data_IF_242208359433
#
_entry.id   IF_242208359433
#
_cell.length_a   1.000
_cell.length_b   1.000
_cell.length_c   1.000
_cell.angle_alpha   90.00
_cell.angle_beta   90.00
_cell.angle_gamma   90.00
#
_symmetry.space_group_name_H-M   'P 1'
#
loop_
_entity.id
_entity.type
_entity.pdbx_description
1 polymer ?
#
# COMPACT_ATOMS: atom_id res chain seq x y z
N UNK A 1 7.05 27.54 3.88
CA UNK A 1 6.06 28.37 3.63
C UNK A 1 5.29 27.59 2.67
N UNK A 2 4.21 27.21 2.95
CA UNK A 2 3.04 26.47 2.13
C UNK A 2 2.93 27.24 1.15
N UNK A 3 3.11 26.92 0.22
CA UNK A 3 2.68 27.89 -1.25
C UNK A 3 1.36 26.85 -1.45
N UNK A 4 -0.10 27.70 -1.22
CA UNK A 4 -1.13 27.05 -1.61
C UNK A 4 -1.45 27.34 -3.71
N UNK A 5 -1.39 26.30 -4.49
CA UNK A 5 -2.31 26.33 -5.74
C UNK A 5 -2.39 27.79 -5.86
N UNK A 6 -2.42 28.61 -6.91
CA UNK A 6 -3.56 29.29 -7.09
C UNK A 6 -4.37 28.90 -7.76
N UNK A 7 -5.46 29.72 -7.49
CA UNK A 7 -7.05 28.99 -8.15
C UNK A 7 -6.84 29.92 -9.81
N UNK A 8 -6.12 28.50 -10.72
CA UNK A 8 -5.37 28.80 -11.82
C UNK A 8 -6.73 29.28 -12.97
N UNK A 9 -7.10 30.83 -12.84
CA UNK A 9 -7.70 31.38 -13.97
C UNK A 9 -7.01 31.98 -15.05
N UNK A 10 -5.46 31.94 -15.18
CA UNK A 10 -4.50 32.79 -15.93
C UNK A 10 -3.44 32.08 -15.83
N UNK A 11 -3.06 31.57 -17.35
CA UNK A 11 -1.55 30.70 -17.68
C UNK A 11 -0.69 31.53 -17.44
N UNK A 12 -0.52 32.88 -17.21
CA UNK A 12 0.43 33.61 -15.90
C UNK A 12 0.80 33.71 -14.70
N UNK A 13 -0.46 33.02 -14.10
CA UNK A 13 -0.35 33.28 -12.48
C UNK A 13 0.53 31.45 -12.22
N UNK A 14 -0.13 30.45 -13.39
CA UNK A 14 0.52 29.51 -13.31
C UNK A 14 2.24 29.19 -13.06
N UNK A 15 2.49 30.11 -14.73
CA UNK A 15 4.11 30.15 -14.80
C UNK A 15 4.77 30.77 -13.57
N UNK A 16 4.03 32.18 -12.99
CA UNK A 16 4.61 32.54 -11.90
C UNK A 16 4.76 31.20 -10.48
N UNK A 17 3.55 30.57 -10.61
CA UNK A 17 3.95 29.88 -9.56
C UNK A 17 4.87 28.54 -9.71
N UNK A 18 5.12 28.08 -10.60
CA UNK A 18 5.90 26.95 -11.62
C UNK A 18 7.52 27.61 -11.07
N UNK A 19 7.96 28.73 -11.45
CA UNK A 19 8.69 29.71 -11.33
C UNK A 19 9.37 29.58 -9.70
N UNK A 20 8.37 30.12 -8.86
CA UNK A 20 8.78 29.91 -7.40
C UNK A 20 8.72 28.54 -6.16
N UNK A 21 8.01 27.48 -6.98
CA UNK A 21 8.04 26.19 -6.67
C UNK A 21 9.37 25.80 -6.80
N UNK A 22 10.29 25.31 -5.45
CA UNK A 22 11.36 25.18 -5.21
C UNK A 22 11.85 24.39 -6.71
N UNK A 23 12.88 25.13 -7.11
CA UNK A 23 13.16 23.46 -8.50
C UNK A 23 13.81 22.27 -8.24
N UNK A 24 13.81 21.14 -8.14
CA UNK A 24 13.95 19.69 -7.82
C UNK A 24 15.58 19.66 -8.49
N UNK A 25 16.98 19.62 -7.38
CA UNK A 25 17.65 19.56 -8.32
C UNK A 25 18.21 18.28 -8.72
N UNK A 26 17.66 18.37 -9.72
CA UNK A 26 18.58 17.06 -10.63
C UNK A 26 19.93 17.03 -10.62
N UNK A 27 20.50 17.47 -10.68
CA UNK A 27 22.02 17.32 -10.85
C UNK A 27 22.27 16.37 -9.64
N UNK A 28 22.10 17.52 -8.24
CA UNK A 28 22.50 16.95 -6.53
C UNK A 28 21.65 15.69 -6.73
N UNK A 29 20.54 14.93 -7.22
CA UNK A 29 19.93 14.00 -7.14
C UNK A 29 20.78 13.04 -8.31
N UNK A 30 20.91 13.55 -9.07
CA UNK A 30 21.86 12.49 -10.38
C UNK A 30 23.00 12.06 -9.85
N UNK A 31 23.90 12.54 -8.99
CA UNK A 31 25.13 12.49 -8.59
C UNK A 31 24.95 11.97 -7.35
N UNK A 32 24.05 12.03 -6.16
CA UNK A 32 23.79 11.36 -4.96
C UNK A 32 23.17 9.97 -5.43
N UNK A 33 22.69 9.59 -6.63
CA UNK A 33 22.32 8.37 -7.01
C UNK A 33 23.63 7.83 -7.61
N UNK A 34 24.46 8.19 -8.16
CA UNK A 34 26.21 7.69 -8.92
C UNK A 34 26.44 7.48 -7.50
N UNK A 35 27.09 8.05 -6.52
CA UNK A 35 27.23 7.66 -5.38
C UNK A 35 26.90 6.54 -4.68
N UNK A 36 25.54 6.34 -4.46
CA UNK A 36 25.14 5.12 -3.89
C UNK A 36 25.60 3.75 -4.93
N UNK A 37 25.20 3.93 -5.92
CA UNK A 37 25.69 2.87 -7.25
C UNK A 37 27.28 2.27 -7.15
N UNK A 38 28.22 3.09 -6.53
CA UNK A 38 29.85 2.76 -6.40
C UNK A 38 29.91 2.07 -5.38
N UNK A 39 28.93 1.56 -4.45
CA UNK A 39 28.64 0.71 -3.13
C UNK A 39 28.64 -0.81 -3.52
N UNK A 40 29.32 -1.40 -3.54
CA UNK A 40 29.29 -3.01 -3.45
C UNK A 40 28.30 -3.40 -2.13
N UNK A 41 27.48 -4.11 -2.46
CA UNK A 41 26.85 -4.67 -1.10
C UNK A 41 26.84 -5.89 -1.49
N UNK A 42 27.50 -6.71 -0.02
CA UNK A 42 27.73 -8.32 -0.11
C UNK A 42 26.44 -8.64 -0.43
N UNK A 43 26.59 -9.90 -0.84
CA UNK A 43 25.75 -10.88 -1.24
C UNK A 43 25.19 -11.42 -0.18
N UNK A 44 25.13 -12.18 1.09
CA UNK A 44 24.73 -11.85 2.32
C UNK A 44 23.39 -11.03 2.36
N UNK A 45 24.43 -9.36 2.70
CA UNK A 45 23.59 -8.45 3.21
C UNK A 45 22.02 -7.78 1.95
N UNK A 46 22.58 -8.25 0.47
CA UNK A 46 21.33 -8.61 -0.90
C UNK A 46 20.17 -9.16 0.27
N UNK A 47 20.30 -10.55 0.11
CA UNK A 47 19.58 -11.73 0.23
C UNK A 47 19.16 -11.70 1.62
N UNK A 48 19.39 -11.10 2.65
CA UNK A 48 18.98 -10.57 3.93
C UNK A 48 17.95 -9.52 3.80
N UNK A 49 18.07 -8.49 3.19
CA UNK A 49 17.50 -7.19 2.27
C UNK A 49 16.27 -8.04 1.75
N UNK A 50 16.53 -8.77 0.79
CA UNK A 50 15.27 -9.41 0.24
C UNK A 50 14.25 -10.29 1.13
N UNK A 51 14.86 -10.91 1.93
CA UNK A 51 14.05 -11.84 2.69
C UNK A 51 13.51 -10.83 3.65
N UNK A 52 13.91 -9.81 4.36
CA UNK A 52 13.67 -8.71 5.46
C UNK A 52 11.90 -8.01 4.66
N UNK A 53 12.55 -7.52 2.73
CA UNK A 53 11.01 -7.01 2.47
C UNK A 53 10.52 -7.85 2.33
N UNK A 54 10.32 -9.46 2.10
CA UNK A 54 9.32 -9.94 1.51
C UNK A 54 8.20 -10.12 3.07
N UNK A 55 9.48 -10.09 4.26
CA UNK A 55 8.65 -10.79 5.48
C UNK A 55 7.76 -9.07 5.92
N UNK A 56 7.69 -8.25 5.36
CA UNK A 56 7.16 -6.75 5.81
C UNK A 56 6.35 -6.60 4.74
N UNK A 57 6.02 -7.49 3.30
CA UNK A 57 4.90 -7.40 2.43
C UNK A 57 3.21 -7.64 2.82
N UNK A 58 2.59 -6.90 2.43
CA UNK A 58 0.93 -6.85 2.48
C UNK A 58 1.14 -7.62 0.92
N UNK A 59 0.70 -8.80 0.73
CA UNK A 59 -0.17 -9.42 -0.40
C UNK A 59 -1.26 -9.03 -0.90
N UNK A 60 -1.21 -8.70 -2.06
CA UNK A 60 -2.56 -7.62 -1.93
C UNK A 60 -3.16 -7.93 -3.45
N UNK A 61 -4.76 -7.99 -3.57
CA UNK A 61 -5.59 -8.23 -5.01
C UNK A 61 -6.70 -7.60 -4.31
N UNK A 62 -7.12 -6.31 -5.45
CA UNK A 62 -8.28 -5.63 -5.06
C UNK A 62 -8.97 -5.31 -6.54
N UNK A 63 -8.52 -6.05 -7.08
CA UNK A 63 -9.56 -6.18 -8.43
C UNK A 63 -11.04 -6.69 -8.19
N UNK A 64 -11.57 -5.79 -9.04
CA UNK A 64 -13.21 -6.21 -9.27
C UNK A 64 -13.77 -7.40 -9.36
N UNK A 65 -13.07 -8.52 -9.69
CA UNK A 65 -13.07 -9.62 -10.39
C UNK A 65 -12.69 -10.85 -9.34
N UNK A 66 -12.12 -10.19 -8.03
CA UNK A 66 -11.35 -11.31 -7.19
C UNK A 66 -12.49 -12.22 -7.22
N UNK A 67 -12.12 -13.87 -6.59
CA UNK A 67 -13.46 -14.41 -6.22
C UNK A 67 -12.56 -15.22 -5.07
N UNK A 68 -13.38 -16.01 -4.43
CA UNK A 68 -12.59 -16.84 -3.13
C UNK A 68 -11.50 -17.86 -3.48
N UNK A 69 -11.67 -18.05 -4.76
CA UNK A 69 -10.71 -19.25 -5.27
C UNK A 69 -9.18 -18.14 -5.38
N UNK A 70 -9.38 -16.91 -6.07
CA UNK A 70 -8.22 -16.14 -6.25
C UNK A 70 -7.52 -16.17 -4.65
N UNK A 71 -8.17 -15.43 -3.77
CA UNK A 71 -7.75 -15.14 -2.41
C UNK A 71 -7.16 -16.60 -1.70
N UNK A 72 -7.96 -17.98 -2.07
CA UNK A 72 -7.28 -18.70 -1.49
C UNK A 72 -5.84 -19.51 -2.06
N UNK A 73 -5.80 -19.13 -3.07
CA UNK A 73 -4.16 -19.27 -4.27
C UNK A 73 -3.50 -17.67 -3.47
N UNK A 74 -3.90 -16.84 -3.85
CA UNK A 74 -3.08 -15.55 -2.83
C UNK A 74 -2.62 -16.04 -1.54
N UNK A 75 -3.43 -16.45 -0.64
CA UNK A 75 -3.21 -16.88 1.10
C UNK A 75 -2.12 -18.22 1.06
N UNK A 76 -1.70 -18.99 0.05
CA UNK A 76 -0.75 -20.25 -0.48
C UNK A 76 0.14 -19.91 -0.91
N UNK A 77 0.32 -17.79 -1.49
CA UNK A 77 1.59 -17.89 -1.75
C UNK A 77 1.88 -16.22 -0.77
N UNK A 78 1.18 -16.39 0.05
CA UNK A 78 1.09 -15.21 1.52
C UNK A 78 2.55 -16.19 1.95
N UNK A 79 1.62 -17.61 2.42
CA UNK A 79 2.25 -18.23 3.61
C UNK A 79 3.65 -19.18 2.96
N UNK A 80 3.61 -19.28 1.50
CA UNK A 80 4.68 -19.95 0.91
C UNK A 80 5.23 -18.90 -0.36
N UNK A 81 5.74 -17.83 -0.39
CA UNK A 81 5.79 -17.10 -2.00
C UNK A 81 6.80 -17.62 -2.30
N UNK A 82 8.28 -18.84 -2.29
CA UNK A 82 8.99 -19.03 -2.78
C UNK A 82 8.58 -20.57 -2.41
N UNK A 83 7.63 -21.34 -3.18
CA UNK A 83 7.93 -22.76 -3.38
C UNK A 83 9.04 -23.51 -3.09
N UNK A 84 8.65 -24.53 -2.27
CA UNK A 84 10.17 -25.38 -2.63
C UNK A 84 11.62 -24.74 -1.48
N UNK A 85 11.56 -23.77 -1.19
CA UNK A 85 12.57 -22.94 -0.23
C UNK A 85 12.10 -23.00 1.54
N UNK A 86 12.04 -23.91 2.05
CA UNK A 86 11.69 -23.64 3.72
C UNK A 86 12.31 -22.52 4.43
N UNK A 87 13.25 -21.77 4.14
CA UNK A 87 14.45 -20.60 4.54
C UNK A 87 13.24 -19.34 4.47
N UNK A 88 12.49 -19.27 3.42
CA UNK A 88 12.23 -18.24 2.65
C UNK A 88 11.15 -17.98 3.73
N UNK A 89 10.52 -16.31 4.25
CA UNK A 89 9.67 -15.96 5.34
C UNK A 89 8.75 -15.91 4.59
N UNK A 90 7.53 -16.31 5.39
CA UNK A 90 6.11 -15.62 4.94
C UNK A 90 6.42 -14.31 5.02
N UNK A 91 4.61 -13.99 3.65
CA UNK A 91 4.56 -12.01 3.65
C UNK A 91 3.83 -11.89 5.25
N UNK A 92 4.06 -10.56 5.66
CA UNK A 92 3.31 -10.05 6.76
C UNK A 92 1.62 -10.43 6.54
N UNK A 93 1.12 -9.87 5.58
CA UNK A 93 -0.37 -9.49 5.32
C UNK A 93 -0.56 -9.93 4.26
N UNK A 94 -1.96 -10.51 4.04
CA UNK A 94 -2.63 -10.58 2.54
C UNK A 94 -4.06 -9.66 3.03
N UNK A 95 -4.13 -8.31 1.94
CA UNK A 95 -4.80 -7.02 1.40
C UNK A 95 -5.81 -7.47 0.95
N UNK A 96 -7.33 -7.46 0.84
CA UNK A 96 -8.05 -7.86 0.14
C UNK A 96 -9.30 -7.15 0.49
N UNK A 97 -10.39 -7.07 -0.50
CA UNK A 97 -11.65 -6.25 0.31
C UNK A 97 -12.29 -6.72 1.16
N UNK A 98 -13.32 -6.06 1.81
CA UNK A 98 -13.64 -6.60 2.88
C UNK A 98 -14.92 -7.59 3.15
N UNK A 99 -15.51 -8.12 2.13
CA UNK A 99 -16.66 -9.27 1.82
C UNK A 99 -15.49 -10.83 1.68
N UNK A 100 -14.08 -10.62 1.46
CA UNK A 100 -13.53 -11.73 1.06
C UNK A 100 -12.35 -11.92 2.14
N UNK A 101 -12.56 -10.85 3.05
CA UNK A 101 -11.92 -11.15 4.31
C UNK A 101 -11.81 -12.40 5.10
N UNK A 102 -13.23 -13.16 5.41
CA UNK A 102 -14.03 -14.14 5.91
C UNK A 102 -12.98 -15.46 4.98
N UNK A 103 -12.64 -15.39 3.95
CA UNK A 103 -12.00 -16.07 2.82
C UNK A 103 -10.86 -16.37 3.03
N UNK A 104 -10.21 -15.45 3.50
CA UNK A 104 -8.65 -14.88 3.50
C UNK A 104 -8.27 -15.78 5.05
N UNK A 105 -9.32 -15.14 5.45
CA UNK A 105 -8.93 -15.87 7.39
C UNK A 105 -9.14 -17.18 7.20
N UNK A 106 -10.37 -17.71 6.37
CA UNK A 106 -9.91 -19.46 6.71
C UNK A 106 -9.50 -20.17 5.88
N UNK A 107 -8.67 -19.16 4.71
CA UNK A 107 -7.48 -20.09 4.35
C UNK A 107 -5.90 -19.89 4.51
N UNK A 108 -6.27 -19.08 5.90
CA UNK A 108 -4.99 -18.43 6.61
C UNK A 108 -4.85 -19.31 8.28
N UNK A 109 -5.71 -19.73 8.23
CA UNK A 109 -6.08 -20.33 9.70
C UNK A 109 -4.52 -21.26 9.91
N UNK A 110 -4.21 -21.14 10.94
CA UNK A 110 -3.20 -21.54 11.78
C UNK A 110 -1.43 -21.41 11.01
N UNK A 111 -1.64 -19.99 10.43
CA UNK A 111 -0.63 -19.61 9.76
C UNK A 111 -0.50 -18.00 10.85
N UNK A 112 0.78 -17.14 10.33
CA UNK A 112 1.61 -16.29 10.95
C UNK A 112 1.14 -14.91 9.78
N UNK A 113 0.26 -15.39 8.94
CA UNK A 113 -0.05 -14.26 8.27
C UNK A 113 -1.33 -13.57 8.88
N UNK A 114 -1.26 -12.13 8.26
CA UNK A 114 -2.25 -11.33 8.70
C UNK A 114 -3.46 -11.11 8.03
N UNK A 115 -4.48 -10.30 7.93
CA UNK A 115 -5.67 -10.20 6.65
C UNK A 115 -5.99 -8.93 7.22
N UNK A 116 -5.21 -7.86 6.04
CA UNK A 116 -5.67 -7.02 5.88
C UNK A 116 -7.11 -6.60 5.23
N UNK A 117 -7.27 -5.42 4.97
CA UNK A 117 -8.95 -5.22 4.08
C UNK A 117 -8.62 -3.40 4.08
N UNK A 118 -9.00 -3.15 2.78
CA UNK A 118 -9.40 -1.81 2.17
C UNK A 118 -11.11 -1.43 2.93
N UNK A 119 -10.92 -0.25 3.33
CA UNK A 119 -12.20 0.19 3.91
C UNK A 119 -12.03 1.79 3.73
N UNK A 120 -13.16 2.27 3.75
CA UNK A 120 -13.48 3.47 3.82
C UNK A 120 -13.72 4.46 3.02
N UNK A 121 -14.76 3.80 1.83
CA UNK A 121 -15.27 4.21 0.48
C UNK A 121 -13.42 4.02 -0.33
N UNK A 122 -13.36 2.94 -0.33
CA UNK A 122 -11.78 2.72 -1.19
C UNK A 122 -12.48 2.29 -3.06
N UNK A 123 -11.26 2.78 -3.30
CA UNK A 123 -10.38 3.53 -3.80
C UNK A 123 -10.42 5.13 -3.41
N UNK A 124 -11.64 5.66 -3.61
CA UNK A 124 -11.79 7.09 -3.31
C UNK A 124 -11.40 7.59 -2.68
N UNK A 125 -12.15 7.02 -1.34
CA UNK A 125 -12.01 7.74 -0.02
C UNK A 125 -13.05 8.96 0.47
N UNK A 126 -14.28 9.21 -0.71
CA UNK A 126 -15.36 9.77 -0.76
C UNK A 126 -16.76 9.17 -0.73
N UNK A 127 -16.92 9.25 0.36
CA UNK A 127 -18.18 9.48 1.16
C UNK A 127 -18.34 9.50 2.72
N UNK A 128 -19.93 9.63 2.91
CA UNK A 128 -20.01 9.84 4.25
C UNK A 128 -19.47 9.28 5.60
N UNK A 129 -19.28 9.84 6.78
CA UNK A 129 -18.74 9.35 7.78
C UNK A 129 -19.44 8.05 8.29
N UNK A 130 -20.84 7.86 8.05
CA UNK A 130 -21.17 6.98 8.63
C UNK A 130 -21.61 5.29 8.20
N UNK A 131 -20.98 5.57 6.20
CA UNK A 131 -20.95 4.47 5.51
C UNK A 131 -19.30 4.02 5.70
N UNK A 132 -18.31 5.18 6.35
CA UNK A 132 -16.88 4.82 6.26
C UNK A 132 -16.85 3.51 7.75
N UNK A 133 -17.48 4.41 8.68
CA UNK A 133 -17.90 3.77 9.90
C UNK A 133 -18.32 2.27 9.88
N UNK A 134 -19.38 2.06 9.09
CA UNK A 134 -20.08 0.88 9.05
C UNK A 134 -19.17 -0.30 8.25
N UNK A 135 -18.33 -0.06 6.86
CA UNK A 135 -17.62 -1.00 6.12
C UNK A 135 -16.41 -1.20 6.92
N UNK A 136 -15.85 -0.27 7.91
CA UNK A 136 -14.59 -0.48 9.16
C UNK A 136 -15.19 -1.80 9.62
N UNK A 137 -16.27 -1.88 10.30
CA UNK A 137 -17.14 -2.41 11.35
C UNK A 137 -17.10 -3.70 10.09
N UNK A 138 -17.75 -3.87 9.57
CA UNK A 138 -17.99 -4.97 8.52
C UNK A 138 -16.71 -5.99 8.52
N UNK A 139 -15.63 -5.20 7.78
CA UNK A 139 -14.22 -5.73 7.47
C UNK A 139 -13.76 -6.26 9.21
N UNK A 140 -13.94 -5.57 10.36
CA UNK A 140 -13.74 -5.99 11.58
C UNK A 140 -14.28 -7.23 11.83
N UNK A 141 -15.96 -7.06 11.69
CA UNK A 141 -17.19 -8.58 12.16
C UNK A 141 -16.11 -9.66 11.28
N UNK A 142 -15.89 -9.20 10.50
CA UNK A 142 -15.37 -10.41 9.10
C UNK A 142 -13.86 -11.11 9.87
N UNK A 143 -13.33 -10.70 10.37
CA UNK A 143 -11.97 -10.88 10.69
C UNK A 143 -10.80 -10.41 10.14
N UNK A 144 -10.83 -8.86 10.13
CA UNK A 144 -9.68 -8.49 9.72
C UNK A 144 -8.46 -7.88 10.99
N UNK A 145 -7.66 -8.12 11.04
CA UNK A 145 -6.82 -7.93 11.55
C UNK A 145 -5.72 -6.29 11.38
N UNK A 146 -6.15 -6.12 10.29
CA UNK A 146 -5.89 -4.73 9.88
C UNK A 146 -7.06 -3.77 8.81
N UNK A 147 -6.80 -2.58 9.06
CA UNK A 147 -8.34 -1.84 8.31
C UNK A 147 -7.20 -0.88 7.30
N UNK A 148 -7.21 -1.04 6.20
CA UNK A 148 -5.91 0.21 5.66
C UNK A 148 -7.50 1.04 4.94
N UNK A 149 -7.10 2.23 5.33
CA UNK A 149 -8.17 3.48 5.46
C UNK A 149 -7.68 4.70 4.63
N UNK A 150 -8.66 4.77 3.27
CA UNK A 150 -8.64 5.95 2.51
C UNK A 150 -9.32 7.18 2.83
N UNK A 151 -8.55 7.86 3.45
CA UNK A 151 -8.76 9.41 3.61
C UNK A 151 -9.88 10.16 2.61
N UNK A 152 -10.84 11.28 2.60
CA UNK A 152 -10.76 12.19 2.36
C UNK A 152 -9.89 13.08 1.54
N UNK A 153 -8.79 13.03 0.63
CA UNK A 153 -8.22 14.12 0.31
C UNK A 153 -8.65 14.94 -0.01
N UNK A 154 -9.48 15.51 -0.66
CA UNK A 154 -10.81 16.52 -0.80
C UNK A 154 -10.82 17.18 0.22
N UNK A 155 -11.35 16.49 1.38
CA UNK A 155 -11.64 17.33 2.22
C UNK A 155 -10.34 17.38 3.36
N UNK A 156 -9.29 16.96 3.24
CA UNK A 156 -8.19 17.08 3.29
C UNK A 156 -7.03 19.15 2.72
N UNK A 157 -7.51 18.52 1.64
CA UNK A 157 -6.73 19.72 0.81
C UNK A 157 -7.55 21.16 0.58
N UNK A 158 -9.15 20.99 1.09
CA UNK A 158 -9.28 22.21 1.34
C UNK A 158 -9.24 23.47 2.08
N UNK A 159 -8.66 22.72 3.31
CA UNK A 159 -8.20 23.22 4.84
C UNK A 159 -9.32 23.08 5.62
#
# INVERSE_FOLDING_TARGET
MTSSLPVATDSRALGAWLRDATPVDRIGIEERVATLKTRSIKKSSKVWALRLALSMCDITTLEGKDTPGKIRQLATKAMRPLPGDASMPSVAALCCYPDLVGVAKEALKGSSVKVAAVATAFPSGRSWIDLKIAETKYAVAAGADEIDMVIDRGAFLAG
#
